data_IF_944589465041
#
_entry.id   IF_944589465041
#
_cell.length_a   1.000
_cell.length_b   1.000
_cell.length_c   1.000
_cell.angle_alpha   90.00
_cell.angle_beta   90.00
_cell.angle_gamma   90.00
#
_symmetry.space_group_name_H-M   'P 1'
#
loop_
_entity.id
_entity.type
_entity.pdbx_description
1 polymer ?
#
# COMPACT_ATOMS: atom_id res chain seq x y z
N UNK A 1 18.16 14.65 47.96
CA UNK A 1 18.70 15.83 46.83
C UNK A 1 19.57 16.59 47.99
N UNK A 2 20.70 17.14 47.55
CA UNK A 2 21.76 18.00 48.30
C UNK A 2 21.83 19.51 47.88
N UNK A 3 21.27 20.20 48.43
CA UNK A 3 20.93 21.82 48.02
C UNK A 3 21.97 22.66 48.59
N UNK A 4 23.16 23.45 47.89
CA UNK A 4 24.44 23.98 48.03
C UNK A 4 23.89 25.64 48.13
N UNK A 5 23.61 26.34 49.13
CA UNK A 5 23.16 27.76 49.45
C UNK A 5 24.56 27.97 49.72
N UNK A 6 25.19 29.38 49.20
CA UNK A 6 26.29 30.30 49.32
C UNK A 6 25.79 30.92 49.20
N UNK A 7 25.63 32.02 50.84
CA UNK A 7 25.61 33.16 50.97
C UNK A 7 26.89 33.89 51.65
N UNK A 8 26.70 34.66 51.06
CA UNK A 8 28.21 35.82 51.26
C UNK A 8 27.37 37.05 52.36
N UNK A 9 27.70 37.09 53.59
CA UNK A 9 27.77 37.51 54.31
C UNK A 9 28.53 39.04 55.18
N UNK A 10 27.72 39.94 54.48
CA UNK A 10 28.68 41.70 54.61
C UNK A 10 28.30 42.02 55.82
N UNK A 11 28.82 41.95 56.98
CA UNK A 11 28.63 42.65 58.30
C UNK A 11 28.16 44.02 58.47
N UNK A 12 26.72 44.27 58.82
CA UNK A 12 26.33 45.51 59.05
C UNK A 12 25.32 45.58 60.78
N UNK A 13 26.20 46.46 61.18
CA UNK A 13 25.71 46.64 62.24
C UNK A 13 25.08 46.07 63.44
N UNK A 14 25.37 46.43 64.28
CA UNK A 14 24.97 45.80 65.81
C UNK A 14 23.36 46.56 66.18
N UNK A 15 22.81 45.62 66.22
CA UNK A 15 21.39 46.11 66.52
C UNK A 15 20.07 45.03 65.37
N UNK A 16 20.24 44.77 64.41
CA UNK A 16 19.84 43.97 63.54
C UNK A 16 19.86 42.45 63.47
N UNK A 17 18.84 41.63 63.88
CA UNK A 17 18.50 40.62 63.79
C UNK A 17 18.91 39.97 63.04
N UNK A 18 20.13 39.48 62.55
CA UNK A 18 20.58 39.36 61.15
C UNK A 18 20.07 37.70 60.79
N UNK A 19 19.81 36.85 62.08
CA UNK A 19 18.69 35.45 61.59
C UNK A 19 17.72 35.78 61.47
N UNK A 20 17.08 36.74 61.85
CA UNK A 20 15.64 37.04 60.68
C UNK A 20 15.60 37.61 59.40
N UNK A 21 16.51 38.07 58.85
CA UNK A 21 16.43 38.74 56.98
C UNK A 21 16.99 37.48 56.84
N UNK A 22 18.26 36.81 57.38
CA UNK A 22 18.47 35.47 56.67
C UNK A 22 17.12 34.43 56.37
N UNK A 23 16.36 34.18 57.25
CA UNK A 23 15.48 33.19 57.42
C UNK A 23 14.21 33.93 56.22
N UNK A 24 13.90 35.36 55.80
CA UNK A 24 13.09 36.07 55.07
C UNK A 24 13.27 35.86 53.93
N UNK A 25 14.79 36.21 53.78
CA UNK A 25 15.45 35.61 52.72
C UNK A 25 15.37 33.84 51.95
N UNK A 26 15.75 33.16 52.85
CA UNK A 26 15.19 32.02 52.71
C UNK A 26 13.62 31.42 52.23
N UNK A 27 13.10 31.84 53.26
CA UNK A 27 11.36 31.48 53.32
C UNK A 27 10.95 32.07 51.59
N UNK A 28 11.42 33.41 51.58
CA UNK A 28 10.95 34.42 50.10
C UNK A 28 10.99 33.73 49.22
N UNK A 29 12.90 33.15 48.83
CA UNK A 29 12.77 32.46 47.62
C UNK A 29 12.77 31.08 47.35
N UNK A 30 12.56 30.24 48.55
CA UNK A 30 12.00 29.03 48.63
C UNK A 30 10.59 29.47 48.04
N UNK A 31 9.89 30.02 49.07
CA UNK A 31 8.27 30.31 48.32
C UNK A 31 8.08 30.91 47.35
N UNK A 32 9.57 31.90 46.15
CA UNK A 32 9.39 32.20 45.17
C UNK A 32 9.51 30.88 44.15
N UNK A 33 10.81 30.03 44.38
CA UNK A 33 10.83 29.02 43.47
C UNK A 33 9.66 28.10 43.14
N UNK A 34 9.27 27.96 44.26
CA UNK A 34 7.78 26.73 44.62
C UNK A 34 6.80 27.36 44.00
N UNK A 35 6.61 28.10 44.14
CA UNK A 35 5.22 28.83 43.53
C UNK A 35 5.67 29.22 42.20
N UNK A 36 6.95 29.63 41.44
CA UNK A 36 6.95 29.87 39.95
C UNK A 36 7.29 28.09 39.24
N UNK A 37 7.43 27.03 40.08
CA UNK A 37 7.66 25.94 39.68
C UNK A 37 6.33 25.52 39.65
N UNK A 38 5.66 25.19 40.45
CA UNK A 38 4.27 24.22 40.76
C UNK A 38 3.45 25.08 39.96
N UNK A 39 3.40 26.41 39.59
CA UNK A 39 2.86 27.29 38.35
C UNK A 39 2.76 26.32 37.15
N UNK A 40 4.49 26.89 36.82
CA UNK A 40 4.74 26.04 35.39
C UNK A 40 4.07 24.87 35.13
N UNK A 41 4.49 23.75 36.16
CA UNK A 41 4.21 22.59 36.24
C UNK A 41 2.45 22.41 36.00
N UNK A 42 1.56 23.03 36.89
CA UNK A 42 0.20 22.60 36.90
C UNK A 42 -0.07 23.42 35.04
N UNK A 43 0.45 24.67 35.11
CA UNK A 43 0.36 25.40 33.62
C UNK A 43 0.42 24.42 32.24
N UNK A 44 1.56 23.39 32.63
CA UNK A 44 2.07 22.60 31.28
C UNK A 44 0.89 21.69 31.53
N UNK A 45 1.25 20.84 32.86
CA UNK A 45 -0.23 19.73 32.67
C UNK A 45 -1.77 19.69 32.33
N UNK A 46 -2.26 21.09 33.21
CA UNK A 46 -3.05 21.45 32.17
C UNK A 46 -3.46 21.82 30.74
N UNK A 47 -2.36 22.48 30.21
CA UNK A 47 -2.11 22.71 28.64
C UNK A 47 -1.74 21.27 28.06
N UNK A 48 -1.39 20.24 28.85
CA UNK A 48 -1.52 19.09 28.09
C UNK A 48 -2.87 17.98 27.89
N UNK A 49 -3.66 17.88 29.63
CA UNK A 49 -4.54 17.34 29.54
C UNK A 49 -5.83 18.32 28.42
N UNK A 50 -5.63 19.55 28.40
CA UNK A 50 -7.05 20.16 27.56
C UNK A 50 -6.77 20.32 26.18
N UNK A 51 -5.18 20.10 25.63
CA UNK A 51 -4.83 19.89 24.04
C UNK A 51 -5.23 18.25 23.86
N UNK A 52 -5.08 17.34 24.99
CA UNK A 52 -4.93 15.94 24.65
C UNK A 52 -6.94 15.65 24.62
N UNK A 53 -8.13 16.32 25.32
CA UNK A 53 -9.18 16.18 25.67
C UNK A 53 -9.90 17.27 23.87
N UNK A 54 -9.25 17.96 23.71
CA UNK A 54 -9.73 18.63 22.33
C UNK A 54 -9.09 17.89 21.29
N UNK A 55 -8.01 17.27 21.32
CA UNK A 55 -7.76 16.39 20.11
C UNK A 55 -8.71 15.06 19.74
N UNK A 56 -8.85 14.18 21.00
CA UNK A 56 -10.20 13.42 21.57
C UNK A 56 -10.99 13.69 20.47
N UNK A 57 -11.29 14.49 21.34
CA UNK A 57 -13.30 15.34 20.29
C UNK A 57 -12.88 15.78 18.97
N UNK A 58 -11.93 16.23 18.40
CA UNK A 58 -11.96 16.62 17.30
C UNK A 58 -12.17 15.65 16.43
N UNK A 59 -11.35 14.17 17.38
CA UNK A 59 -11.12 13.15 16.65
C UNK A 59 -12.21 12.62 16.34
N UNK A 60 -12.87 12.23 17.26
CA UNK A 60 -14.37 12.02 17.76
C UNK A 60 -15.63 12.73 16.92
N UNK A 61 -15.39 13.93 16.83
CA UNK A 61 -16.73 14.75 15.54
C UNK A 61 -16.05 14.82 14.30
N UNK A 62 -14.53 14.23 13.80
CA UNK A 62 -14.12 13.75 12.37
C UNK A 62 -14.75 12.59 12.02
N UNK A 63 -14.70 11.74 12.82
CA UNK A 63 -15.18 10.44 12.73
C UNK A 63 -16.97 10.42 12.79
N UNK A 64 -17.29 11.07 13.51
CA UNK A 64 -18.75 11.56 13.48
C UNK A 64 -19.45 11.80 12.00
N UNK A 65 -18.89 12.76 11.28
CA UNK A 65 -19.00 13.88 10.54
C UNK A 65 -19.09 12.52 8.79
N UNK A 66 -17.86 12.03 8.87
CA UNK A 66 -17.59 10.73 8.24
C UNK A 66 -18.31 9.78 7.85
N UNK A 67 -19.12 9.61 9.39
CA UNK A 67 -20.23 8.31 9.58
C UNK A 67 -21.52 8.97 9.00
N UNK A 68 -21.88 10.79 9.43
CA UNK A 68 -22.76 11.06 8.70
C UNK A 68 -22.91 11.13 7.18
N UNK A 69 -21.36 11.32 6.42
CA UNK A 69 -21.38 11.83 5.22
C UNK A 69 -21.66 10.16 4.66
N UNK A 70 -21.10 8.87 5.17
CA UNK A 70 -21.15 7.85 4.65
C UNK A 70 -23.07 7.39 5.06
N UNK A 71 -23.15 7.40 5.63
CA UNK A 71 -24.62 6.90 5.79
C UNK A 71 -25.79 8.44 5.11
N UNK A 72 -25.45 9.88 4.65
CA UNK A 72 -25.82 10.10 3.73
C UNK A 72 -25.76 9.74 2.80
N UNK A 73 -24.61 9.76 2.22
CA UNK A 73 -25.02 8.70 0.81
C UNK A 73 -25.08 7.55 0.59
N UNK A 74 -25.54 7.13 1.41
CA UNK A 74 -26.03 5.42 1.65
C UNK A 74 -27.82 5.58 1.61
N UNK A 75 -28.04 6.69 2.32
CA UNK A 75 -29.49 7.26 2.19
C UNK A 75 -30.30 7.81 0.82
N UNK A 76 -28.93 8.27 -0.01
CA UNK A 76 -29.22 9.40 -1.34
C UNK A 76 -29.55 8.17 -2.49
N UNK A 77 -28.60 7.30 -2.12
CA UNK A 77 -28.35 5.88 -3.18
C UNK A 77 -29.54 5.26 -3.16
N UNK A 78 -30.18 4.84 -1.92
CA UNK A 78 -31.30 4.36 -1.78
C UNK A 78 -32.71 4.96 -1.82
N UNK A 79 -32.72 6.20 -2.26
CA UNK A 79 -33.43 7.03 -2.59
C UNK A 79 -34.54 6.51 -3.72
N UNK A 80 -35.66 6.47 -3.53
CA UNK A 80 -36.29 5.86 -4.90
C UNK A 80 -37.34 6.97 -5.71
N UNK A 81 -36.54 6.77 -6.95
CA UNK A 81 -37.00 7.94 -8.29
C UNK A 81 -37.39 7.59 -8.85
N UNK A 82 -38.66 8.17 -9.08
CA UNK A 82 -39.74 7.93 -10.16
C UNK A 82 -39.27 8.03 -11.17
N UNK A 83 -39.20 7.20 -12.30
CA UNK A 83 -38.78 7.51 -14.07
C UNK A 83 -40.02 7.94 -14.25
N UNK A 84 -40.12 9.00 -14.85
CA UNK A 84 -41.29 9.13 -15.85
C UNK A 84 -40.72 9.25 -17.26
N UNK A 85 -41.82 9.17 -18.22
CA UNK A 85 -41.43 8.89 -19.82
C UNK A 85 -41.88 10.48 -20.04
N UNK A 86 -41.58 10.54 -21.63
CA UNK A 86 -41.73 12.16 -22.27
C UNK A 86 -43.44 12.93 -22.24
N UNK A 87 -44.03 11.64 -21.43
CA UNK A 87 -45.48 12.11 -22.08
C UNK A 87 -45.73 12.26 -20.55
N UNK A 88 -44.81 12.21 -19.10
CA UNK A 88 -45.63 11.86 -17.89
C UNK A 88 -45.82 10.72 -17.35
N UNK A 89 -46.07 9.67 -18.05
CA UNK A 89 -46.74 8.05 -17.36
C UNK A 89 -45.38 7.49 -16.67
N UNK A 90 -45.83 7.50 -15.55
CA UNK A 90 -44.55 6.32 -14.55
C UNK A 90 -44.33 5.23 -15.05
N UNK A 91 -43.18 5.04 -15.71
CA UNK A 91 -42.75 3.87 -16.02
C UNK A 91 -41.94 3.04 -15.10
N UNK A 92 -41.61 3.40 -13.99
CA UNK A 92 -40.77 2.35 -13.45
C UNK A 92 -39.83 3.30 -11.70
N UNK A 93 -40.63 2.88 -11.00
CA UNK A 93 -39.77 3.23 -9.41
C UNK A 93 -38.53 2.54 -8.95
N UNK A 94 -37.34 3.06 -9.32
CA UNK A 94 -36.43 2.64 -9.13
C UNK A 94 -35.37 3.41 -8.12
N UNK A 95 -34.14 2.75 -7.50
CA UNK A 95 -33.56 3.42 -6.46
C UNK A 95 -32.53 4.06 -7.37
N UNK A 96 -31.57 5.06 -6.94
CA UNK A 96 -30.90 5.75 -7.30
C UNK A 96 -29.69 5.02 -7.92
N UNK A 97 -29.27 3.76 -7.06
CA UNK A 97 -28.43 2.78 -7.75
C UNK A 97 -28.56 1.84 -8.48
N UNK A 98 -30.10 1.63 -9.10
CA UNK A 98 -30.77 1.01 -9.89
C UNK A 98 -30.53 1.93 -11.34
N UNK A 99 -30.66 2.71 -11.08
CA UNK A 99 -30.66 3.80 -12.36
C UNK A 99 -28.75 3.75 -13.26
N UNK A 100 -28.47 3.69 -11.65
CA UNK A 100 -26.81 3.84 -12.48
C UNK A 100 -26.00 2.32 -12.27
N UNK A 101 -26.73 1.54 -12.09
CA UNK A 101 -26.63 -0.12 -12.47
C UNK A 101 -26.87 -0.04 -14.32
N UNK A 102 -28.23 0.31 -14.22
CA UNK A 102 -28.82 0.42 -15.51
C UNK A 102 -28.48 1.03 -16.88
N UNK A 103 -27.61 2.40 -16.37
CA UNK A 103 -27.04 2.78 -17.07
C UNK A 103 -25.39 2.24 -17.46
N UNK A 104 -24.96 2.19 -16.45
CA UNK A 104 -23.69 1.26 -16.60
C UNK A 104 -23.44 -0.25 -17.54
N UNK A 105 -24.57 -0.98 -17.33
CA UNK A 105 -24.80 -1.78 -18.06
C UNK A 105 -25.18 -1.50 -19.11
N UNK A 106 -26.01 -0.48 -19.94
CA UNK A 106 -26.40 0.07 -21.04
C UNK A 106 -24.86 0.50 -21.57
N UNK A 107 -24.13 0.96 -21.11
CA UNK A 107 -23.00 1.45 -21.62
C UNK A 107 -21.91 0.39 -21.88
N UNK A 108 -21.50 -0.78 -21.05
CA UNK A 108 -20.79 -1.67 -21.33
C UNK A 108 -21.26 -2.67 -22.41
N UNK A 109 -22.81 -2.74 -22.94
CA UNK A 109 -23.27 -3.54 -24.07
C UNK A 109 -23.23 -2.14 -25.32
N UNK A 110 -22.90 -1.14 -25.25
CA UNK A 110 -22.83 -0.11 -26.29
C UNK A 110 -21.14 -0.68 -26.94
N UNK A 111 -21.82 -0.88 -28.39
CA UNK A 111 -20.88 -1.13 -29.31
C UNK A 111 -19.15 -0.41 -29.75
N UNK A 112 -18.25 -0.44 -29.87
CA UNK A 112 -17.19 -0.22 -29.85
C UNK A 112 -16.18 -0.75 -30.87
N UNK A 113 -15.80 0.42 -31.93
CA UNK A 113 -14.61 -0.13 -32.87
C UNK A 113 -13.41 -0.93 -32.14
N UNK A 114 -12.42 -1.57 -33.20
CA UNK A 114 -11.29 -1.99 -32.69
C UNK A 114 -10.15 -1.20 -32.03
N UNK A 115 -10.68 -0.04 -31.77
CA UNK A 115 -9.89 0.85 -31.12
C UNK A 115 -10.50 1.03 -29.83
N UNK A 116 -11.51 0.79 -29.35
CA UNK A 116 -12.44 0.63 -28.34
C UNK A 116 -13.00 2.49 -27.96
N UNK A 117 -13.22 2.80 -29.41
CA UNK A 117 -14.34 4.08 -29.82
C UNK A 117 -15.37 3.77 -29.50
N UNK A 118 -16.51 4.38 -28.65
CA UNK A 118 -17.78 3.90 -29.11
C UNK A 118 -18.23 4.04 -30.61
N UNK A 119 -18.99 3.18 -31.19
CA UNK A 119 -19.40 3.41 -32.59
C UNK A 119 -21.02 2.90 -33.40
N UNK A 120 -21.43 3.35 -33.70
CA UNK A 120 -22.52 2.77 -34.21
C UNK A 120 -22.76 1.92 -35.65
N UNK A 121 -21.55 0.95 -35.91
CA UNK A 121 -21.71 0.02 -36.34
C UNK A 121 -22.12 -0.76 -36.23
N UNK A 122 -22.67 -1.22 -37.26
CA UNK A 122 -23.28 -3.21 -36.95
C UNK A 122 -22.44 -3.85 -36.47
N UNK A 123 -20.78 -3.76 -37.03
CA UNK A 123 -19.69 -4.95 -36.97
C UNK A 123 -19.26 -4.63 -35.24
N UNK A 124 -19.67 -3.59 -34.66
CA UNK A 124 -19.09 -3.36 -33.60
C UNK A 124 -19.04 -4.32 -32.40
N UNK A 125 -18.30 -4.27 -31.63
CA UNK A 125 -18.14 -5.43 -30.75
C UNK A 125 -18.46 -4.76 -28.97
N UNK A 126 -19.61 -5.29 -28.81
CA UNK A 126 -20.10 -4.52 -26.70
C UNK A 126 -18.61 -4.29 -26.09
N UNK A 127 -18.76 -3.04 -25.08
CA UNK A 127 -17.83 -2.88 -24.81
C UNK A 127 -17.11 -3.58 -23.63
N UNK A 128 -17.29 -4.57 -23.18
CA UNK A 128 -17.72 -5.54 -22.33
C UNK A 128 -16.85 -6.78 -22.69
N UNK A 129 -17.12 -7.22 -24.09
CA UNK A 129 -16.57 -8.15 -24.80
C UNK A 129 -15.12 -7.50 -25.19
N UNK A 130 -14.94 -6.36 -25.67
CA UNK A 130 -13.40 -5.68 -26.10
C UNK A 130 -12.63 -6.07 -24.84
N UNK A 131 -12.95 -5.69 -23.69
CA UNK A 131 -12.81 -5.43 -22.88
C UNK A 131 -11.83 -6.57 -22.08
N UNK A 132 -12.93 -7.67 -22.15
CA UNK A 132 -12.18 -8.93 -21.67
C UNK A 132 -11.49 -9.66 -22.67
N UNK A 133 -11.79 -9.42 -23.91
CA UNK A 133 -10.39 -9.78 -25.04
C UNK A 133 -9.49 -9.29 -25.06
N UNK A 134 -9.25 -7.92 -24.31
CA UNK A 134 -7.98 -7.53 -24.15
C UNK A 134 -7.10 -8.05 -22.96
N UNK A 135 -8.37 -8.14 -22.10
CA UNK A 135 -7.99 -8.86 -20.96
C UNK A 135 -7.16 -10.12 -21.29
N UNK A 136 -8.02 -10.93 -21.18
CA UNK A 136 -7.69 -12.43 -22.09
C UNK A 136 -6.51 -12.41 -22.87
N UNK A 137 -6.67 -11.28 -24.16
CA UNK A 137 -4.95 -11.01 -24.70
C UNK A 137 -3.54 -10.99 -23.69
N UNK A 138 -3.54 -10.10 -22.51
CA UNK A 138 -2.99 -9.36 -21.60
C UNK A 138 -2.63 -10.77 -20.60
N UNK A 139 -3.86 -11.48 -20.18
CA UNK A 139 -3.31 -12.84 -19.73
C UNK A 139 -2.22 -13.95 -20.03
N UNK A 140 -2.88 -13.89 -21.19
CA UNK A 140 -2.43 -14.83 -22.36
C UNK A 140 -0.72 -14.88 -22.94
N UNK A 141 -0.76 -13.60 -23.26
CA UNK A 141 0.87 -12.88 -23.57
C UNK A 141 1.55 -12.48 -22.15
N UNK A 142 1.42 -12.72 -21.01
CA UNK A 142 1.69 -13.11 -19.76
C UNK A 142 2.22 -14.27 -19.66
N UNK A 143 1.31 -15.13 -19.44
CA UNK A 143 1.59 -16.53 -18.95
C UNK A 143 2.21 -17.32 -19.83
N UNK A 144 1.64 -17.19 -21.41
CA UNK A 144 2.37 -18.13 -22.52
C UNK A 144 3.76 -17.78 -23.01
N UNK A 145 4.16 -16.46 -23.47
CA UNK A 145 5.34 -15.91 -23.60
C UNK A 145 6.75 -16.77 -22.78
N UNK A 146 6.69 -16.83 -21.45
CA UNK A 146 7.50 -17.47 -20.25
C UNK A 146 7.56 -18.96 -20.64
N UNK A 147 6.27 -19.67 -21.07
CA UNK A 147 6.03 -20.70 -21.38
C UNK A 147 6.89 -21.56 -22.86
N UNK A 148 6.37 -20.47 -23.66
CA UNK A 148 7.19 -20.59 -25.02
C UNK A 148 8.99 -20.66 -24.96
N UNK A 149 9.42 -19.66 -24.09
CA UNK A 149 10.48 -19.47 -24.18
C UNK A 149 11.38 -20.94 -23.26
N UNK A 150 10.51 -21.46 -21.89
CA UNK A 150 10.87 -22.51 -21.20
C UNK A 150 11.10 -23.98 -22.15
N UNK A 151 10.06 -24.06 -23.42
CA UNK A 151 9.98 -24.89 -24.14
C UNK A 151 10.97 -25.11 -24.92
N UNK A 152 11.42 -24.02 -25.41
CA UNK A 152 12.29 -23.77 -26.69
C UNK A 152 13.64 -23.91 -25.84
N UNK A 153 13.58 -23.65 -24.53
CA UNK A 153 15.12 -23.69 -23.95
C UNK A 153 15.24 -25.30 -23.32
N UNK A 154 14.11 -26.09 -23.30
CA UNK A 154 13.58 -27.62 -23.07
C UNK A 154 14.44 -28.18 -24.41
N UNK A 155 13.88 -27.91 -25.21
CA UNK A 155 14.51 -28.49 -26.62
C UNK A 155 15.76 -28.19 -27.10
N UNK A 156 15.86 -26.82 -26.92
CA UNK A 156 17.58 -26.89 -27.69
C UNK A 156 18.35 -27.68 -26.39
N UNK A 157 17.83 -27.75 -25.25
CA UNK A 157 18.98 -28.56 -23.64
C UNK A 157 18.89 -30.19 -24.45
N UNK A 158 17.93 -30.74 -24.71
CA UNK A 158 17.66 -32.32 -25.00
C UNK A 158 18.36 -32.48 -26.04
N UNK A 159 18.20 -31.51 -27.09
CA UNK A 159 18.93 -31.83 -28.61
C UNK A 159 20.38 -31.56 -28.65
N UNK A 160 20.89 -30.78 -27.98
CA UNK A 160 22.51 -30.48 -27.33
C UNK A 160 22.73 -31.29 -26.67
N UNK A 161 22.20 -32.17 -25.79
CA UNK A 161 22.72 -33.24 -24.49
C UNK A 161 22.77 -34.83 -25.82
N UNK A 162 21.75 -34.78 -26.62
CA UNK A 162 20.94 -36.36 -27.10
C UNK A 162 22.21 -35.45 -28.56
N UNK A 163 22.68 -35.12 -29.31
CA UNK A 163 24.06 -35.13 -30.19
C UNK A 163 25.21 -35.13 -28.92
N UNK A 164 25.53 -34.67 -28.69
CA UNK A 164 26.63 -35.11 -27.07
C UNK A 164 26.72 -35.96 -26.91
N UNK A 165 25.77 -36.52 -26.89
CA UNK A 165 25.43 -38.49 -26.08
C UNK A 165 25.63 -39.27 -27.83
N UNK A 166 25.22 -39.11 -28.68
CA UNK A 166 25.39 -39.25 -30.21
C UNK A 166 26.96 -39.47 -30.50
N UNK A 167 27.42 -38.37 -30.48
CA UNK A 167 28.58 -37.76 -31.29
C UNK A 167 29.85 -38.37 -30.01
N UNK A 168 29.43 -38.48 -28.38
CA UNK A 168 30.22 -38.84 -27.98
C UNK A 168 30.08 -40.94 -27.66
N UNK A 169 29.12 -41.18 -28.14
CA UNK A 169 29.33 -42.79 -28.23
C UNK A 169 29.54 -43.33 -29.25
N UNK A 170 29.39 -42.49 -30.76
CA UNK A 170 30.21 -42.55 -31.87
C UNK A 170 31.71 -42.71 -32.06
N UNK A 171 31.98 -41.81 -30.94
CA UNK A 171 33.67 -41.16 -31.00
C UNK A 171 34.28 -42.45 -29.93
N UNK A 172 33.66 -43.14 -28.92
CA UNK A 172 33.96 -44.19 -28.07
C UNK A 172 33.83 -45.83 -29.08
N UNK A 173 32.70 -45.58 -29.92
CA UNK A 173 33.19 -47.14 -30.82
C UNK A 173 34.00 -46.44 -31.47
N UNK A 174 34.38 -45.43 -32.15
CA UNK A 174 35.71 -45.34 -33.43
C UNK A 174 36.57 -45.65 -31.79
N UNK A 175 37.14 -45.24 -31.22
CA UNK A 175 38.20 -45.12 -30.28
C UNK A 175 38.23 -46.83 -29.89
N UNK A 176 37.74 -47.54 -29.82
CA UNK A 176 37.70 -48.59 -29.55
C UNK A 176 37.69 -49.85 -30.86
N UNK A 177 36.99 -49.15 -31.84
CA UNK A 177 37.33 -50.13 -32.97
C UNK A 177 38.98 -49.63 -33.86
N UNK A 178 39.65 -48.43 -33.54
CA UNK A 178 41.01 -47.93 -33.84
C UNK A 178 41.55 -49.19 -32.65
N UNK A 179 41.46 -48.60 -31.55
CA UNK A 179 42.34 -49.84 -30.46
C UNK A 179 42.42 -51.66 -30.61
N UNK A 180 41.50 -52.03 -31.23
CA UNK A 180 41.12 -53.29 -31.38
C UNK A 180 41.99 -53.91 -32.62
N UNK A 181 41.86 -52.78 -33.77
CA UNK A 181 42.32 -53.10 -35.27
C UNK A 181 44.35 -52.91 -34.73
N UNK A 182 44.39 -51.86 -34.26
CA UNK A 182 45.91 -51.54 -34.03
C UNK A 182 46.82 -52.84 -33.25
N UNK A 183 45.78 -53.60 -32.01
CA UNK A 183 45.76 -54.69 -31.19
C UNK A 183 46.48 -56.14 -32.04
N UNK A 184 44.74 -56.11 -32.49
CA UNK A 184 45.12 -57.07 -34.11
C UNK A 184 46.22 -56.77 -34.68
N UNK A 185 46.46 -55.61 -35.22
CA UNK A 185 47.85 -55.91 -36.03
C UNK A 185 49.12 -55.96 -35.36
N UNK A 186 49.23 -55.83 -33.63
CA UNK A 186 50.36 -56.28 -33.59
C UNK A 186 50.61 -57.19 -33.02
N UNK A 187 49.53 -58.27 -32.68
CA UNK A 187 49.64 -59.72 -32.22
C UNK A 187 49.95 -60.84 -33.97
N UNK A 188 49.79 -59.98 -34.80
CA UNK A 188 50.21 -60.33 -36.46
C UNK A 188 51.75 -59.98 -36.44
N UNK A 189 52.21 -59.30 -35.91
CA UNK A 189 53.34 -58.80 -36.14
C UNK A 189 54.85 -59.63 -35.19
N UNK A 190 54.57 -60.30 -33.82
CA UNK A 190 55.20 -61.29 -33.15
C UNK A 190 55.15 -63.08 -34.09
#
# INVERSE_FOLDING_TARGET
>A
MKLNITVDLEWLGEDGDLDAEVKHEIISGVKNAISRDCLAKVEKEASTQINQAINESIAAAKKAIEQKAIQFADDWLEKEVTVTDKWGDVQDCLTITDLIKRSFDKTLEKKVDSRGNFSNDYNGIPLVKYLMGNRIEEVVQEKIKPLQKDIDTAIANAVNAGIRKNVSDKFAQMVIQTAQTQQAALEQKQ
#
